data_IF_153959047826
#
_entry.id   IF_153959047826
#
_cell.length_a   1.000
_cell.length_b   1.000
_cell.length_c   1.000
_cell.angle_alpha   90.00
_cell.angle_beta   90.00
_cell.angle_gamma   90.00
#
_symmetry.space_group_name_H-M   'P 1'
#
loop_
_entity.id
_entity.type
_entity.pdbx_description
1 polymer ?
#
# COMPACT_ATOMS: atom_id res chain seq x y z
N UNK A 1 9.05 15.02 9.68
CA UNK A 1 8.27 14.14 9.31
C UNK A 1 6.89 13.38 10.22
N UNK A 2 5.41 13.95 10.49
CA UNK A 2 4.93 13.07 10.54
C UNK A 2 3.78 11.78 9.51
N UNK A 3 4.01 11.31 10.94
CA UNK A 3 3.30 9.64 10.04
C UNK A 3 1.81 9.33 10.86
N UNK A 4 0.94 9.06 10.50
CA UNK A 4 0.16 8.77 10.92
C UNK A 4 -0.57 7.10 10.64
N UNK A 5 -0.98 6.46 10.83
CA UNK A 5 -1.57 5.07 10.99
C UNK A 5 -2.30 4.60 11.36
N UNK A 6 -3.49 4.63 10.97
CA UNK A 6 -4.76 3.82 11.71
C UNK A 6 -5.66 2.81 10.60
N UNK A 7 -5.56 1.48 11.45
CA UNK A 7 -5.42 0.36 11.40
C UNK A 7 -6.50 -0.51 12.00
N UNK A 8 -7.59 -1.03 11.26
CA UNK A 8 -8.57 -1.60 12.10
C UNK A 8 -9.01 -3.16 11.57
N UNK A 9 -9.44 -4.22 12.14
CA UNK A 9 -9.98 -5.24 11.54
C UNK A 9 -11.12 -5.19 11.35
N UNK A 10 -11.35 -6.02 9.65
CA UNK A 10 -12.66 -6.06 9.53
C UNK A 10 -13.61 -6.81 10.35
N UNK A 11 -15.22 -6.24 10.03
CA UNK A 11 -16.00 -7.58 10.98
C UNK A 11 -16.18 -9.24 10.72
N UNK A 12 -15.56 -9.10 9.03
CA UNK A 12 -15.78 -10.46 8.60
C UNK A 12 -14.14 -11.20 8.49
N UNK A 13 -13.24 -10.78 8.98
CA UNK A 13 -12.23 -11.12 8.89
C UNK A 13 -11.44 -12.21 10.46
N UNK A 14 -10.99 -12.81 10.32
CA UNK A 14 -10.43 -13.27 11.84
C UNK A 14 -8.97 -12.52 12.19
N UNK A 15 -8.57 -11.72 11.21
CA UNK A 15 -7.34 -11.23 11.85
C UNK A 15 -7.00 -10.03 11.10
N UNK A 16 -6.19 -9.08 11.34
CA UNK A 16 -6.01 -7.81 10.64
C UNK A 16 -4.81 -7.96 9.41
N UNK A 17 -4.98 -8.18 8.44
CA UNK A 17 -3.88 -8.66 7.50
C UNK A 17 -3.49 -7.79 6.76
N UNK A 18 -3.54 -6.13 7.37
CA UNK A 18 -3.04 -5.22 6.95
C UNK A 18 -1.69 -4.65 7.62
N UNK A 19 -1.03 -4.27 7.05
CA UNK A 19 0.89 -3.69 7.34
C UNK A 19 1.64 -2.91 6.58
N UNK A 20 1.77 -1.98 7.38
CA UNK A 20 2.73 -0.60 6.71
C UNK A 20 4.15 -1.11 7.68
N UNK A 21 4.92 -0.26 6.56
CA UNK A 21 6.55 0.36 6.81
C UNK A 21 6.79 1.44 6.36
N UNK A 22 7.80 2.57 6.94
CA UNK A 22 7.82 3.62 6.67
C UNK A 22 9.52 3.37 7.33
N UNK A 23 10.22 4.06 6.03
CA UNK A 23 11.69 4.18 6.52
C UNK A 23 12.70 5.62 5.50
N UNK A 24 13.75 6.05 6.20
CA UNK A 24 13.89 6.88 6.17
C UNK A 24 15.53 6.94 5.45
N UNK A 25 15.92 7.54 4.52
CA UNK A 25 17.25 7.41 4.12
C UNK A 25 18.20 8.95 3.39
N UNK A 26 18.62 10.02 4.32
CA UNK A 26 19.06 11.45 3.73
C UNK A 26 17.46 12.27 3.24
N UNK A 27 17.77 12.15 1.83
CA UNK A 27 16.62 13.44 1.42
C UNK A 27 15.36 12.01 0.78
N UNK A 28 15.54 10.64 1.05
CA UNK A 28 14.61 9.74 0.85
C UNK A 28 13.64 9.29 1.73
N UNK A 29 12.31 9.27 0.98
CA UNK A 29 11.63 8.64 2.33
C UNK A 29 10.42 7.26 1.61
N UNK A 30 10.53 6.16 1.97
CA UNK A 30 10.08 5.53 1.64
C UNK A 30 9.14 4.59 2.19
N UNK A 31 7.99 4.43 2.29
CA UNK A 31 6.20 3.65 2.71
C UNK A 31 6.25 2.67 1.83
N UNK A 32 5.65 1.60 2.61
CA UNK A 32 4.53 0.30 2.25
C UNK A 32 3.63 0.43 2.46
N UNK A 33 2.26 0.10 2.21
CA UNK A 33 0.86 -0.59 2.90
C UNK A 33 1.01 -2.03 1.87
N UNK A 34 0.54 -2.49 2.58
CA UNK A 34 0.33 -4.34 1.97
C UNK A 34 -1.03 -4.36 2.70
N UNK A 35 -1.98 -5.10 2.01
CA UNK A 35 -3.31 -5.89 2.12
C UNK A 35 -3.31 -6.65 1.68
N UNK A 36 -3.19 -7.96 2.42
CA UNK A 36 -3.27 -9.29 2.26
C UNK A 36 -5.06 -10.24 2.50
N UNK A 37 -5.04 -11.11 1.44
CA UNK A 37 -6.19 -12.06 1.59
C UNK A 37 -6.54 -12.66 2.82
N UNK A 38 -7.10 -12.89 3.66
CA UNK A 38 -7.25 -14.20 4.69
C UNK A 38 -6.76 -16.27 3.77
N UNK A 39 -5.83 -15.99 3.20
CA UNK A 39 -5.70 -16.98 2.22
C UNK A 39 -4.12 -17.55 2.87
N UNK A 40 -3.96 -18.43 3.41
CA UNK A 40 -2.37 -18.60 3.71
C UNK A 40 -2.51 -18.23 5.05
N UNK A 41 -1.04 -17.54 4.92
CA UNK A 41 -0.83 -16.77 6.24
C UNK A 41 -0.50 -15.43 5.91
N UNK A 42 -1.74 -14.69 4.93
CA UNK A 42 -1.57 -13.32 4.85
C UNK A 42 -1.21 -12.54 5.86
N UNK A 43 -1.08 -12.36 7.10
CA UNK A 43 -0.95 -11.51 7.81
C UNK A 43 0.59 -11.53 8.16
N UNK A 44 1.17 -12.87 8.18
CA UNK A 44 2.53 -12.75 8.00
C UNK A 44 3.30 -12.03 7.02
N UNK A 45 2.53 -12.86 6.12
CA UNK A 45 3.05 -12.22 4.46
C UNK A 45 2.88 -10.53 4.08
N UNK A 46 1.79 -10.09 4.90
CA UNK A 46 1.84 -8.74 4.95
C UNK A 46 2.97 -7.46 5.95
N UNK A 47 3.09 -8.13 7.21
CA UNK A 47 4.33 -7.62 8.17
C UNK A 47 5.46 -7.88 7.45
N UNK A 48 5.55 -9.17 6.83
CA UNK A 48 7.09 -9.70 6.00
C UNK A 48 7.15 -8.63 4.73
N UNK A 49 6.04 -8.56 3.98
CA UNK A 49 6.72 -7.63 2.65
C UNK A 49 6.45 -6.23 3.06
N UNK A 50 5.97 -5.77 3.22
CA UNK A 50 5.91 -4.34 4.61
C UNK A 50 7.23 -3.85 4.72
N UNK A 51 8.31 -4.68 5.50
CA UNK A 51 9.40 -4.15 6.51
C UNK A 51 10.68 -4.71 5.36
N UNK A 52 10.37 -6.33 4.74
CA UNK A 52 11.65 -6.50 3.99
C UNK A 52 11.92 -5.62 3.04
N UNK A 53 10.93 -5.35 2.16
CA UNK A 53 10.92 -4.08 0.78
C UNK A 53 11.61 -2.83 1.09
N UNK A 54 11.01 -2.17 2.46
CA UNK A 54 11.52 -0.46 2.66
C UNK A 54 13.13 -0.56 3.63
N UNK A 55 13.60 -2.07 3.83
CA UNK A 55 14.66 -2.70 4.67
C UNK A 55 15.39 -2.81 3.82
N UNK A 56 15.36 -3.21 2.98
CA UNK A 56 16.58 -3.35 1.63
C UNK A 56 16.85 -2.83 0.77
N UNK A 57 15.18 -1.97 0.10
CA UNK A 57 15.71 -0.71 -0.76
C UNK A 57 16.68 0.38 -0.17
N UNK A 58 16.59 0.72 1.42
CA UNK A 58 17.28 2.20 2.09
C UNK A 58 18.51 1.60 2.75
N UNK A 59 19.16 -0.04 2.80
CA UNK A 59 20.18 -0.40 3.44
C UNK A 59 21.08 -0.47 1.68
N UNK A 60 20.95 -0.35 0.65
CA UNK A 60 21.52 -0.19 -0.32
C UNK A 60 22.40 0.87 -0.30
N UNK A 61 24.19 0.72 -0.97
CA UNK A 61 24.80 1.70 -0.79
C UNK A 61 24.50 2.73 -2.02
N UNK A 62 23.69 2.41 -2.95
CA UNK A 62 22.85 3.56 -3.79
C UNK A 62 21.80 4.13 -3.57
N UNK A 63 21.57 5.56 -4.12
CA UNK A 63 20.25 6.12 -3.77
C UNK A 63 19.16 5.18 -3.74
N UNK A 64 18.10 5.18 -3.51
CA UNK A 64 16.78 4.31 -4.06
C UNK A 64 16.24 5.16 -4.95
N UNK A 65 15.70 4.02 -6.87
CA UNK A 65 15.01 4.26 -7.38
C UNK A 65 13.96 3.38 -7.52
N UNK A 66 13.23 3.84 -8.58
CA UNK A 66 12.28 2.92 -9.44
C UNK A 66 12.59 1.16 -9.46
N UNK A 67 13.62 1.48 -10.06
CA UNK A 67 14.28 0.12 -11.05
C UNK A 67 15.16 -0.55 -10.14
N UNK A 68 15.81 0.18 -9.02
CA UNK A 68 16.22 -0.73 -7.74
C UNK A 68 15.31 -1.38 -7.03
N UNK A 69 14.03 -0.43 -6.67
CA UNK A 69 12.94 -1.00 -6.07
C UNK A 69 12.54 -2.25 -6.90
N UNK A 70 11.94 -2.38 -7.87
CA UNK A 70 11.30 -3.55 -8.93
C UNK A 70 12.52 -4.54 -8.29
N UNK A 71 13.62 -4.38 -8.42
CA UNK A 71 14.67 -5.47 -8.54
C UNK A 71 14.38 -5.90 -7.31
N UNK A 72 14.55 -5.25 -6.20
CA UNK A 72 14.44 -5.70 -5.06
C UNK A 72 12.91 -6.56 -4.43
N UNK A 73 12.00 -6.21 -5.05
CA UNK A 73 10.69 -6.82 -5.07
C UNK A 73 10.96 -7.99 -5.75
N UNK A 74 11.22 -8.38 -7.22
CA UNK A 74 11.34 -9.25 -7.83
C UNK A 74 12.52 -10.66 -7.21
N UNK A 75 13.24 -10.19 -5.90
CA UNK A 75 14.38 -11.03 -5.40
C UNK A 75 13.49 -11.40 -4.26
N UNK A 76 13.04 -10.81 -3.86
CA UNK A 76 12.10 -11.17 -2.27
C UNK A 76 10.83 -11.78 -2.37
N UNK A 77 10.30 -11.44 -3.97
CA UNK A 77 8.96 -11.93 -4.05
C UNK A 77 9.64 -13.60 -4.81
N UNK A 78 10.71 -13.90 -5.15
CA UNK A 78 11.01 -15.32 -5.46
C UNK A 78 10.97 -16.05 -4.29
N UNK A 79 11.97 -15.30 -2.81
CA UNK A 79 11.52 -16.33 -1.29
C UNK A 79 10.54 -16.34 -0.66
N UNK A 80 9.10 -16.04 -1.24
CA UNK A 80 7.92 -16.30 -0.69
C UNK A 80 7.32 -17.63 -0.63
N UNK A 81 8.01 -18.19 -1.84
CA UNK A 81 7.69 -19.74 -2.58
C UNK A 81 7.79 -20.31 -1.41
N UNK A 82 9.17 -20.16 -0.34
CA UNK A 82 9.21 -21.21 1.04
C UNK A 82 8.37 -20.87 2.10
N UNK A 83 7.55 -19.76 2.53
CA UNK A 83 7.02 -19.26 3.23
C UNK A 83 5.52 -18.78 3.17
N UNK A 84 5.05 -18.15 2.38
CA UNK A 84 4.05 -17.57 1.80
C UNK A 84 3.18 -18.78 0.78
N UNK A 85 3.61 -19.82 0.11
CA UNK A 85 3.38 -20.49 -1.04
C UNK A 85 2.11 -19.77 -1.61
N UNK A 86 1.16 -19.79 -0.49
CA UNK A 86 -0.48 -20.18 -0.93
C UNK A 86 -1.31 -18.23 -0.66
N UNK A 87 -0.28 -17.56 0.63
CA UNK A 87 -0.68 -16.29 0.35
C UNK A 87 -1.05 -15.15 -0.82
N UNK A 88 -1.90 -14.45 -1.15
CA UNK A 88 -2.09 -13.23 -1.67
C UNK A 88 -1.92 -12.07 -0.98
N UNK A 89 -1.65 -10.95 -1.84
CA UNK A 89 -1.79 -9.57 -0.95
C UNK A 89 -1.70 -8.55 -2.45
N UNK A 90 -2.13 -7.58 -2.10
CA UNK A 90 -1.67 -6.08 -2.55
C UNK A 90 -1.18 -5.17 -2.35
N UNK A 91 -0.24 -4.02 -2.77
CA UNK A 91 0.52 -3.33 -2.11
C UNK A 91 0.48 -2.25 -3.04
N UNK A 92 0.82 -1.58 -2.06
CA UNK A 92 1.10 0.45 -2.59
C UNK A 92 2.10 1.23 -1.75
N UNK A 93 3.56 0.91 -3.12
CA UNK A 93 4.90 1.61 -2.30
C UNK A 93 5.00 3.12 -2.72
N UNK A 94 5.48 3.86 -1.74
CA UNK A 94 5.98 5.10 -2.17
C UNK A 94 7.11 5.53 -2.45
N UNK A 95 7.81 6.33 -2.96
CA UNK A 95 9.33 6.34 -2.54
C UNK A 95 9.09 8.23 -3.27
N UNK A 96 9.36 8.72 -2.02
CA UNK A 96 9.87 10.35 -2.40
C UNK A 96 10.93 10.93 -1.99
N UNK A 97 11.55 11.64 -3.53
CA UNK A 97 12.79 12.31 -3.20
C UNK A 97 12.24 13.84 -2.35
N UNK A 98 12.54 13.93 -1.09
CA UNK A 98 12.23 15.58 -1.02
C UNK A 98 12.58 16.68 -1.38
N UNK A 99 14.26 16.32 -1.90
CA UNK A 99 14.90 17.72 -2.53
C UNK A 99 14.52 17.64 -3.82
N UNK A 100 14.26 16.83 -4.90
CA UNK A 100 13.52 16.71 -6.05
C UNK A 100 12.24 16.99 -5.78
N UNK A 101 11.36 17.25 -4.74
CA UNK A 101 9.80 16.84 -4.81
C UNK A 101 9.51 16.12 -5.97
N UNK A 102 9.93 14.69 -5.46
CA UNK A 102 9.45 13.66 -6.84
C UNK A 102 8.66 12.82 -5.90
N UNK A 103 7.72 12.24 -6.31
CA UNK A 103 6.84 11.04 -6.05
C UNK A 103 6.81 10.05 -6.49
N UNK A 104 7.91 8.53 -6.62
CA UNK A 104 7.39 7.58 -7.38
C UNK A 104 6.40 6.49 -6.38
N UNK A 105 5.42 6.37 -7.14
CA UNK A 105 4.40 5.12 -7.05
C UNK A 105 5.01 4.05 -7.51
N UNK A 106 4.83 2.99 -6.83
CA UNK A 106 4.69 1.37 -7.20
C UNK A 106 3.46 0.79 -7.00
N UNK A 107 3.02 -0.11 -7.43
CA UNK A 107 1.59 -0.98 -7.09
C UNK A 107 1.12 -2.15 -7.28
N UNK A 108 0.27 -2.98 -7.14
CA UNK A 108 -0.31 -4.34 -7.54
C UNK A 108 -1.09 -4.47 -6.14
N UNK A 109 -2.22 -4.72 -7.31
CA UNK A 109 -3.52 -5.28 -6.65
C UNK A 109 -4.45 -4.05 -6.22
N UNK A 110 -5.03 -4.07 -5.51
CA UNK A 110 -6.42 -2.85 -5.29
C UNK A 110 -6.06 -1.66 -3.92
N UNK A 111 -5.14 -1.94 -3.28
CA UNK A 111 -4.59 -1.13 -2.51
C UNK A 111 -4.40 0.03 -3.30
N UNK A 112 -4.16 1.60 -2.51
CA UNK A 112 -4.53 2.90 -3.13
C UNK A 112 -3.26 3.92 -2.91
N UNK A 113 -3.30 4.84 -3.33
CA UNK A 113 -1.95 5.74 -3.06
C UNK A 113 -2.87 7.08 -3.74
N UNK A 114 -2.88 8.01 -2.82
CA UNK A 114 -3.24 9.53 -2.82
C UNK A 114 -2.68 10.66 -2.60
N UNK A 115 -3.17 11.77 -2.68
CA UNK A 115 -2.96 13.03 -1.81
C UNK A 115 -4.51 13.30 -1.31
N UNK A 116 -3.59 13.61 -0.26
CA UNK A 116 -4.90 14.48 0.79
C UNK A 116 -4.85 15.75 0.59
N UNK A 117 -5.91 16.51 0.38
CA UNK A 117 -5.73 17.93 0.15
C UNK A 117 -6.20 18.45 1.50
N UNK A 118 -6.23 20.22 1.92
CA UNK A 118 -6.75 20.42 2.97
C UNK A 118 -8.17 20.34 3.41
N UNK A 119 -8.97 20.34 2.65
CA UNK A 119 -10.51 19.92 2.68
C UNK A 119 -10.67 18.47 3.09
N UNK A 120 -9.62 17.72 3.16
CA UNK A 120 -9.61 16.27 3.62
C UNK A 120 -10.10 15.64 2.17
N UNK A 121 -10.37 15.66 1.02
CA UNK A 121 -10.96 15.03 -0.31
C UNK A 121 -9.42 14.40 -0.45
N UNK A 122 -9.58 13.06 -1.03
CA UNK A 122 -8.33 12.17 -1.41
C UNK A 122 -8.51 12.15 -3.20
N UNK A 123 -7.32 13.08 -3.15
CA UNK A 123 -6.96 12.75 -4.97
C UNK A 123 -6.51 11.65 -5.01
N UNK A 124 -7.09 10.55 -5.58
CA UNK A 124 -6.29 9.35 -6.30
C UNK A 124 -5.43 9.36 -7.25
N UNK A 125 -4.68 8.79 -7.24
CA UNK A 125 -2.93 8.66 -8.30
C UNK A 125 -2.95 7.53 -8.39
N UNK A 126 -3.46 5.89 -7.96
CA UNK A 126 -3.60 5.02 -8.83
C UNK A 126 -5.00 4.49 -8.72
N UNK A 127 -5.02 3.69 -9.89
CA UNK A 127 -6.01 2.50 -9.96
C UNK A 127 -6.18 1.17 -9.24
N UNK A 128 -7.25 0.57 -8.69
CA UNK A 128 -7.23 -0.83 -8.50
C UNK A 128 -6.85 -1.62 -9.69
N UNK A 129 -6.24 -2.39 -9.89
CA UNK A 129 -6.00 -3.68 -10.79
C UNK A 129 -6.83 -5.19 -10.10
N UNK A 130 -8.15 -4.68 -10.49
CA UNK A 130 -9.39 -5.61 -10.38
C UNK A 130 -10.10 -6.06 -11.81
N UNK A 131 -11.08 -6.65 -11.77
CA UNK A 131 -11.98 -7.08 -13.04
C UNK A 131 -12.82 -5.50 -13.42
N UNK A 132 -13.00 -5.03 -12.52
CA UNK A 132 -14.45 -4.24 -12.09
C UNK A 132 -13.71 -2.82 -13.43
N UNK A 133 -12.24 -2.74 -13.07
CA UNK A 133 -11.74 -1.72 -14.02
C UNK A 133 -11.57 -2.41 -15.11
N UNK A 134 -11.68 -3.23 -15.84
CA UNK A 134 -11.62 -3.91 -17.33
C UNK A 134 -12.51 -3.15 -18.28
N UNK A 135 -11.96 -2.98 -19.70
CA UNK A 135 -12.99 -1.65 -20.34
C UNK A 135 -14.03 -2.75 -20.86
N UNK A 136 -13.44 -4.03 -20.91
CA UNK A 136 -14.40 -5.25 -21.93
C UNK A 136 -15.63 -5.92 -21.24
N UNK A 137 -16.09 -5.32 -19.77
CA UNK A 137 -17.51 -5.70 -18.91
C UNK A 137 -18.51 -4.41 -19.28
N UNK A 138 -19.19 -4.37 -19.68
CA UNK A 138 -20.11 -3.54 -20.10
C UNK A 138 -21.20 -3.99 -18.51
N UNK A 139 -20.45 -4.02 -17.06
CA UNK A 139 -21.18 -4.41 -16.40
C UNK A 139 -22.04 -3.30 -15.91
N UNK A 140 -23.25 -3.61 -15.41
CA UNK A 140 -24.04 -2.84 -14.55
C UNK A 140 -23.77 -2.42 -13.04
N UNK A 141 -23.56 -1.78 -12.72
CA UNK A 141 -22.49 -0.98 -11.15
C UNK A 141 -22.99 -1.97 -9.90
N UNK A 142 -24.32 -3.16 -10.04
CA UNK A 142 -23.98 -3.98 -9.52
C UNK A 142 -23.13 -4.97 -9.66
N UNK A 143 -22.92 -5.61 -10.98
CA UNK A 143 -22.10 -6.59 -11.70
C UNK A 143 -20.59 -6.21 -11.50
N UNK A 144 -20.26 -4.53 -11.69
CA UNK A 144 -18.82 -4.15 -11.19
C UNK A 144 -18.74 -4.41 -9.54
N UNK A 145 -20.01 -4.29 -9.05
CA UNK A 145 -19.20 -4.70 -7.52
C UNK A 145 -18.58 -6.21 -6.98
N UNK A 146 -19.30 -7.06 -7.52
CA UNK A 146 -19.01 -8.65 -7.63
C UNK A 146 -18.03 -8.71 -8.02
N UNK A 147 -17.34 -7.91 -9.12
CA UNK A 147 -15.87 -8.11 -10.06
C UNK A 147 -14.63 -7.53 -9.54
N UNK A 148 -15.13 -6.60 -8.22
CA UNK A 148 -13.87 -5.65 -7.90
C UNK A 148 -12.94 -6.47 -6.86
N UNK A 149 -13.40 -7.69 -5.85
CA UNK A 149 -12.49 -8.79 -5.63
C UNK A 149 -11.90 -9.78 -5.99
N UNK A 150 -12.11 -9.82 -7.68
CA UNK A 150 -11.01 -10.28 -8.66
C UNK A 150 -9.78 -9.53 -9.23
N UNK A 151 -8.50 -9.73 -7.87
CA UNK A 151 -7.76 -8.85 -8.64
C UNK A 151 -6.94 -9.60 -10.04
N UNK A 152 -6.46 -9.02 -10.89
CA UNK A 152 -6.12 -8.84 -12.78
C UNK A 152 -4.66 -9.41 -11.81
N UNK A 153 -4.28 -8.40 -11.13
CA UNK A 153 -2.62 -8.61 -10.34
C UNK A 153 -2.38 -8.66 -9.21
N UNK A 154 -1.71 -9.33 -8.34
CA UNK A 154 -1.24 -9.34 -7.22
C UNK A 154 0.08 -10.19 -6.65
N UNK A 155 0.31 -9.64 -5.44
CA UNK A 155 2.06 -10.15 -4.59
C UNK A 155 1.44 -11.73 -4.38
N UNK A 156 2.20 -12.90 -4.94
CA UNK A 156 2.16 -13.93 -4.68
C UNK A 156 3.32 -14.22 -5.34
N UNK A 157 3.47 -15.82 -4.30
CA UNK A 157 4.74 -16.83 -4.81
C UNK A 157 4.99 -17.39 -6.20
N UNK A 158 3.75 -17.14 -6.39
CA UNK A 158 4.08 -17.71 -7.98
C UNK A 158 4.17 -17.32 -9.39
N UNK A 159 4.09 -16.08 -9.08
CA UNK A 159 4.42 -15.24 -10.12
C UNK A 159 4.88 -13.52 -9.89
N UNK A 160 5.66 -13.19 -9.78
CA UNK A 160 6.33 -11.74 -10.11
C UNK A 160 5.60 -11.02 -11.07
N UNK A 161 4.31 -10.09 -10.56
CA UNK A 161 3.93 -9.16 -11.37
C UNK A 161 4.40 -7.81 -11.44
N UNK A 162 5.44 -7.16 -12.16
CA UNK A 162 5.99 -5.70 -12.16
C UNK A 162 4.86 -5.25 -11.85
N UNK A 163 5.53 -4.26 -10.83
CA UNK A 163 4.38 -3.58 -10.23
C UNK A 163 3.83 -2.46 -11.27
N UNK A 164 3.40 -1.22 -11.31
CA UNK A 164 2.85 -0.31 -12.32
C UNK A 164 3.30 0.81 -11.49
N UNK A 165 3.89 1.42 -12.21
CA UNK A 165 4.94 2.42 -11.80
C UNK A 165 4.51 3.94 -12.25
N UNK A 166 4.35 4.66 -11.75
CA UNK A 166 4.19 6.65 -11.95
C UNK A 166 5.13 7.30 -11.57
N UNK A 167 5.41 8.31 -11.83
CA UNK A 167 6.53 9.31 -11.32
C UNK A 167 5.84 10.93 -11.60
N UNK A 168 5.63 11.26 -10.68
CA UNK A 168 4.57 12.52 -10.53
C UNK A 168 5.59 13.72 -9.36
N UNK A 169 5.44 15.28 -9.52
CA UNK A 169 5.81 15.96 -9.20
C UNK A 169 5.28 15.92 -7.64
N UNK A 170 5.76 16.10 -6.84
CA UNK A 170 5.04 15.95 -4.79
C UNK A 170 5.34 17.29 -4.17
N UNK A 171 4.01 17.57 -4.18
CA UNK A 171 4.25 19.32 -3.68
C UNK A 171 4.78 19.33 -1.99
N UNK A 172 5.67 20.69 -1.56
CA UNK A 172 6.18 20.38 -0.37
C UNK A 172 5.25 20.16 1.03
N UNK A 173 3.87 20.57 0.75
CA UNK A 173 2.77 20.69 1.90
C UNK A 173 1.70 19.18 1.85
N UNK A 174 2.30 18.80 0.77
CA UNK A 174 1.49 17.25 0.18
C UNK A 174 1.52 16.71 1.46
N UNK A 175 0.35 16.10 1.62
CA UNK A 175 -0.30 15.14 2.64
C UNK A 175 -0.06 13.53 1.43
N UNK A 176 0.83 12.53 2.10
CA UNK A 176 0.75 11.18 0.84
C UNK A 176 -0.36 10.35 1.72
N UNK A 177 -1.09 9.67 1.11
CA UNK A 177 -2.51 9.03 1.72
C UNK A 177 -1.49 7.49 1.30
N UNK A 178 -1.51 6.44 1.77
CA UNK A 178 -1.84 4.87 1.40
C UNK A 178 -2.81 4.21 2.13
N UNK A 179 -3.64 3.51 1.48
CA UNK A 179 -4.84 2.80 2.01
C UNK A 179 -4.75 1.30 0.99
N UNK A 180 -5.57 0.56 2.29
CA UNK A 180 -5.95 -0.48 1.52
C UNK A 180 -7.80 -0.54 1.19
N UNK A 181 -8.31 -1.47 1.19
CA UNK A 181 -9.53 -1.24 -0.44
C UNK A 181 -10.59 -1.25 0.96
N UNK A 182 -10.65 -1.66 2.35
CA UNK A 182 -11.31 -1.17 2.84
C UNK A 182 -11.63 0.31 3.23
N UNK A 183 -10.52 1.04 3.00
CA UNK A 183 -10.77 1.88 3.86
C UNK A 183 -11.34 3.08 2.32
N UNK A 184 -10.70 2.84 1.54
CA UNK A 184 -10.90 3.78 0.02
C UNK A 184 -12.51 3.14 -0.50
N UNK A 185 -12.61 1.97 -0.34
CA UNK A 185 -13.77 1.27 -1.18
C UNK A 185 -14.97 1.40 -0.19
N UNK A 186 -14.98 0.57 0.65
CA UNK A 186 -15.98 0.56 1.50
C UNK A 186 -16.43 1.80 2.25
N UNK A 187 -15.22 1.96 3.30
CA UNK A 187 -15.67 3.53 3.93
C UNK A 187 -15.82 4.85 3.37
N UNK A 188 -14.68 4.93 2.26
CA UNK A 188 -14.84 6.54 1.06
C UNK A 188 -15.79 6.46 0.06
N UNK A 189 -16.15 5.36 -0.44
CA UNK A 189 -16.66 4.78 -1.77
C UNK A 189 -18.44 4.64 -1.97
N UNK A 190 -18.26 3.71 -0.46
CA UNK A 190 -19.42 3.36 0.06
C UNK A 190 -20.30 4.09 0.81
N UNK A 191 -19.53 4.82 1.64
CA UNK A 191 -19.93 5.48 2.99
C UNK A 191 -19.90 4.94 4.31
N UNK A 192 -19.72 3.96 4.52
CA UNK A 192 -19.63 2.76 5.14
C UNK A 192 -19.28 3.37 6.55
N UNK A 193 -19.73 3.00 7.91
CA UNK A 193 -18.70 3.90 8.99
C UNK A 193 -17.80 2.52 8.94
N UNK A 194 -16.38 3.47 9.81
CA UNK A 194 -15.16 2.39 9.86
C UNK A 194 -15.75 1.31 10.75
N UNK A 195 -16.48 1.40 11.42
CA UNK A 195 -17.26 0.09 12.44
C UNK A 195 -17.76 -0.88 12.38
N UNK A 196 -18.55 -0.68 10.92
CA UNK A 196 -19.07 -1.14 9.89
C UNK A 196 -18.36 -1.85 8.80
N UNK A 197 -17.28 -1.32 8.59
CA UNK A 197 -16.64 -1.90 7.50
C UNK A 197 -16.34 -3.97 7.59
N UNK A 198 -16.17 -4.08 6.52
CA UNK A 198 -16.25 -6.07 6.66
C UNK A 198 -14.95 -6.47 6.58
N UNK A 199 -14.12 -5.67 5.78
CA UNK A 199 -13.06 -6.07 5.09
C UNK A 199 -12.09 -5.16 6.17
N UNK A 200 -10.66 -5.52 5.94
CA UNK A 200 -9.41 -4.80 7.21
C UNK A 200 -9.54 -3.73 6.65
N UNK A 201 -9.31 -2.98 7.40
CA UNK A 201 -9.84 -1.00 6.86
C UNK A 201 -8.50 -0.45 7.38
N UNK A 202 -7.05 0.45 6.62
CA UNK A 202 -5.86 0.84 6.94
C UNK A 202 -5.65 1.88 6.06
N UNK A 203 -5.32 3.16 6.65
CA UNK A 203 -4.74 4.20 6.09
C UNK A 203 -3.42 4.95 6.72
N UNK A 204 -2.27 4.63 5.97
CA UNK A 204 -1.38 5.34 6.51
C UNK A 204 -1.49 6.98 5.19
N UNK A 205 -0.95 7.77 6.71
CA UNK A 205 -0.59 9.55 6.27
C UNK A 205 0.69 9.76 6.68
N UNK A 206 1.25 10.56 5.31
CA UNK A 206 2.44 10.61 5.57
C UNK A 206 2.71 12.09 5.49
N UNK A 207 2.83 13.18 6.38
CA UNK A 207 3.50 14.50 6.25
C UNK A 207 5.13 14.98 6.20
N UNK A 208 6.02 14.69 5.26
CA UNK A 208 7.06 15.12 5.50
C UNK A 208 7.77 16.28 5.89
N UNK A 209 7.15 17.00 5.62
CA UNK A 209 7.04 18.41 5.94
C UNK A 209 6.78 18.80 7.40
N UNK A 210 6.31 18.18 8.28
CA UNK A 210 5.85 18.54 9.85
C UNK A 210 6.27 17.68 10.48
N UNK A 211 6.64 19.09 11.62
CA UNK A 211 7.12 17.89 12.70
C UNK A 211 7.46 16.44 13.15
N UNK A 212 8.76 16.25 14.15
CA UNK A 212 8.75 14.13 13.53
C UNK A 212 7.73 14.26 14.79
N UNK A 213 6.82 13.34 14.21
CA UNK A 213 5.36 12.77 15.05
C UNK A 213 4.51 11.11 14.15
N UNK A 214 4.76 10.64 15.02
CA UNK A 214 4.19 8.83 14.61
C UNK A 214 2.89 9.31 15.51
N UNK A 215 1.97 8.81 15.39
CA UNK A 215 0.65 8.47 16.14
C UNK A 215 -0.35 7.24 15.22
N UNK A 216 -0.61 6.42 16.22
CA UNK A 216 -0.85 5.17 15.69
C UNK A 216 -1.66 4.50 16.59
N UNK A 217 -2.77 3.74 16.19
CA UNK A 217 -4.07 3.71 17.33
C UNK A 217 -4.01 1.85 16.72
N UNK A 218 -3.28 1.55 16.32
CA UNK A 218 -3.19 -0.18 16.20
C UNK A 218 -1.85 -0.58 15.86
N UNK A 219 -1.68 -1.89 16.11
CA UNK A 219 -0.14 -3.03 15.26
C UNK A 219 -0.17 -3.02 13.99
N UNK A 220 1.02 -3.08 13.51
CA UNK A 220 0.82 -3.30 11.72
C UNK A 220 1.87 -2.49 11.19
N UNK A 221 2.40 -1.01 12.09
CA UNK A 221 3.28 -0.13 11.37
C UNK A 221 4.47 -0.47 12.27
N UNK A 222 5.44 -0.47 11.13
CA UNK A 222 7.17 -0.60 10.92
C UNK A 222 7.66 0.65 10.52
N UNK A 223 8.33 0.91 11.80
CA UNK A 223 9.55 2.11 11.33
C UNK A 223 10.74 2.03 11.29
N UNK A 224 11.56 1.53 9.97
CA UNK A 224 12.68 1.26 9.86
C UNK A 224 13.55 2.37 9.64
N UNK A 225 14.62 2.11 10.41
CA UNK A 225 15.80 2.79 10.82
C UNK A 225 17.26 2.24 9.96
N UNK A 226 18.08 2.68 8.98
CA UNK A 226 19.08 2.43 8.14
C UNK A 226 20.17 3.10 8.83
#
# INVERSE_FOLDING_TARGET
MQIDWSSRQGRRTRSNNDAAAVGHKGHYLLAMLVDAAEKGDGHALARHWAQIIVKNALAANEPPNTASLVDVMRVEQHKLRHQHLHAVASYCCALVDLRLQQLHLLHVGDCRAGIRQSSGHIDWLTRPHDLSQQPIWPASYVEASQYRHMLTRSLNAKRFYVPECQNIPFPVDASLVLCSDGYWYEHQQLGVALQEVEDDTSILVLQPNKPARASTNSEGLFIISV
#
